data_IF_463783684065
#
_entry.id   IF_463783684065
#
_cell.length_a   1.000
_cell.length_b   1.000
_cell.length_c   1.000
_cell.angle_alpha   90.00
_cell.angle_beta   90.00
_cell.angle_gamma   90.00
#
_symmetry.space_group_name_H-M   'P 1'
#
loop_
_entity.id
_entity.type
_entity.pdbx_description
1 polymer ?
#
# COMPACT_ATOMS: atom_id res chain seq x y z
N UNK A 1 1.90 -9.01 -1.75
CA UNK A 1 2.80 -8.40 -1.56
C UNK A 1 3.73 -8.78 -3.30
N UNK A 2 4.20 -8.23 -4.25
CA UNK A 2 4.90 -8.28 -4.88
C UNK A 2 6.28 -8.53 -4.76
N UNK A 3 6.89 -10.09 -4.40
CA UNK A 3 8.35 -9.83 -4.39
C UNK A 3 9.03 -10.41 -6.02
N UNK A 4 10.60 -10.00 -5.99
CA UNK A 4 11.16 -10.06 -7.39
C UNK A 4 12.48 -9.67 -6.80
N UNK A 5 13.41 -9.69 -7.86
CA UNK A 5 14.97 -9.03 -7.80
C UNK A 5 15.33 -7.53 -7.17
N UNK A 6 15.91 -6.90 -6.28
CA UNK A 6 16.25 -6.20 -6.85
C UNK A 6 16.27 -5.08 -8.69
N UNK A 7 16.02 -4.10 -8.50
CA UNK A 7 15.99 -3.79 -9.89
C UNK A 7 15.05 -4.52 -11.03
N UNK A 8 13.61 -5.72 -10.56
CA UNK A 8 12.82 -5.96 -11.65
C UNK A 8 12.04 -5.05 -12.10
N UNK A 9 11.72 -3.59 -11.55
CA UNK A 9 10.82 -2.57 -12.12
C UNK A 9 9.46 -3.19 -11.17
N UNK A 10 9.74 -3.63 -10.29
CA UNK A 10 8.39 -2.91 -9.20
C UNK A 10 8.18 -1.61 -8.55
N UNK A 11 8.98 -0.89 -8.80
CA UNK A 11 8.55 0.47 -8.37
C UNK A 11 8.29 1.19 -9.40
N UNK A 12 8.56 0.39 -10.72
CA UNK A 12 8.36 1.11 -11.77
C UNK A 12 6.53 0.72 -11.99
N UNK A 13 6.52 -0.59 -11.68
CA UNK A 13 5.10 -1.15 -11.68
C UNK A 13 4.14 -0.43 -11.07
N UNK A 14 4.62 -0.59 -9.49
CA UNK A 14 3.71 0.59 -8.27
C UNK A 14 3.16 2.00 -8.53
N UNK A 15 4.28 1.81 -9.75
CA UNK A 15 4.25 3.72 -9.40
C UNK A 15 2.96 4.05 -11.44
N UNK A 16 3.27 3.02 -12.06
CA UNK A 16 2.38 2.90 -13.03
C UNK A 16 0.89 2.76 -12.37
N UNK A 17 0.64 1.44 -11.61
CA UNK A 17 -0.23 1.19 -11.12
C UNK A 17 -0.85 2.62 -10.68
N UNK A 18 0.13 3.38 -9.39
CA UNK A 18 -0.93 3.87 -8.82
C UNK A 18 -1.16 5.54 -9.98
N UNK A 19 -0.30 5.72 -10.82
CA UNK A 19 -0.74 6.36 -12.23
C UNK A 19 -2.20 6.17 -12.50
N UNK A 20 -2.03 5.13 -12.93
CA UNK A 20 -3.65 4.44 -13.81
C UNK A 20 -4.62 4.55 -12.81
N UNK A 21 -4.63 4.36 -11.52
CA UNK A 21 -5.41 4.79 -10.27
C UNK A 21 -6.14 5.96 -10.06
N UNK A 22 -5.14 6.32 -10.12
CA UNK A 22 -5.44 8.33 -9.36
C UNK A 22 -5.96 8.82 -11.01
N UNK A 23 -5.53 8.83 -11.63
CA UNK A 23 -6.22 9.19 -13.40
C UNK A 23 -7.85 8.73 -13.83
N UNK A 24 -7.89 7.69 -13.13
CA UNK A 24 -9.00 6.83 -13.03
C UNK A 24 -10.50 7.36 -11.74
N UNK A 25 -9.56 7.75 -10.60
CA UNK A 25 -10.22 8.10 -9.58
C UNK A 25 -10.62 10.01 -10.37
N UNK A 26 -9.63 10.47 -10.81
CA UNK A 26 -9.99 12.29 -11.19
C UNK A 26 -10.74 11.98 -12.44
N UNK A 27 -11.07 11.48 -13.04
CA UNK A 27 -11.81 11.54 -14.13
C UNK A 27 -13.29 10.90 -14.00
N UNK A 28 -13.61 10.14 -12.57
CA UNK A 28 -14.97 10.10 -12.06
C UNK A 28 -15.18 8.71 -12.70
N UNK A 29 -14.40 8.01 -13.31
CA UNK A 29 -14.41 6.94 -13.88
C UNK A 29 -14.98 5.65 -12.81
N UNK A 30 -15.91 4.97 -13.12
CA UNK A 30 -16.45 3.87 -11.95
C UNK A 30 -15.34 2.43 -12.13
N UNK A 31 -14.83 2.68 -13.13
CA UNK A 31 -13.70 1.48 -13.49
C UNK A 31 -12.53 1.82 -13.47
N UNK A 32 -11.82 0.90 -13.37
CA UNK A 32 -10.20 1.16 -13.75
C UNK A 32 -9.93 0.48 -15.25
N UNK A 33 -9.56 0.51 -16.45
CA UNK A 33 -8.74 -0.47 -17.18
C UNK A 33 -7.32 -0.07 -17.19
N UNK A 34 -7.10 -1.33 -17.27
CA UNK A 34 -5.82 -1.93 -16.97
C UNK A 34 -5.37 -2.88 -18.86
N UNK A 35 -5.11 -1.76 -19.78
CA UNK A 35 -5.24 -2.33 -20.98
C UNK A 35 -6.75 -3.10 -21.52
N UNK A 36 -6.72 -4.61 -21.21
CA UNK A 36 -8.12 -5.18 -21.48
C UNK A 36 -8.74 -5.65 -20.59
N UNK A 37 -7.84 -5.91 -19.67
CA UNK A 37 -8.70 -6.09 -17.71
C UNK A 37 -9.41 -4.93 -17.72
N UNK A 38 -10.90 -4.91 -17.32
CA UNK A 38 -11.60 -4.57 -16.61
C UNK A 38 -11.87 -4.59 -15.12
N UNK A 39 -11.20 -3.60 -13.89
CA UNK A 39 -11.17 -3.50 -12.57
C UNK A 39 -12.51 -2.90 -12.22
N UNK A 40 -13.69 -3.45 -10.99
CA UNK A 40 -14.87 -3.54 -10.65
C UNK A 40 -14.81 -2.41 -10.21
N UNK A 41 -13.98 -1.57 -9.51
CA UNK A 41 -14.13 -0.27 -8.66
C UNK A 41 -12.62 0.29 -8.76
N UNK A 42 -13.14 1.77 -8.97
CA UNK A 42 -11.84 2.79 -8.66
C UNK A 42 -11.63 3.01 -7.18
N UNK A 43 -10.47 2.29 -6.64
CA UNK A 43 -9.87 3.00 -5.15
C UNK A 43 -9.22 3.69 -5.56
N UNK A 44 -8.84 4.55 -4.33
CA UNK A 44 -7.80 5.56 -3.99
C UNK A 44 -6.59 5.07 -4.29
N UNK A 45 -5.90 5.49 -5.08
CA UNK A 45 -4.20 4.46 -4.88
C UNK A 45 -3.56 5.06 -3.81
N UNK A 46 -2.73 4.41 -2.82
CA UNK A 46 -1.86 5.19 -1.26
C UNK A 46 -0.85 4.64 -1.94
N UNK A 47 0.32 4.60 -2.53
CA UNK A 47 1.67 4.16 -2.56
C UNK A 47 2.53 4.70 -0.82
N UNK A 48 2.83 3.85 -0.67
CA UNK A 48 3.89 3.83 0.76
C UNK A 48 5.09 3.09 0.28
N UNK A 49 6.12 4.33 0.88
CA UNK A 49 7.40 3.87 0.51
C UNK A 49 8.02 3.05 2.04
N UNK A 50 8.30 1.80 2.20
CA UNK A 50 8.40 1.03 3.42
C UNK A 50 9.79 1.29 4.03
N UNK A 51 10.79 2.10 2.80
CA UNK A 51 11.93 3.02 3.93
C UNK A 51 12.09 4.45 4.50
N UNK A 52 10.68 4.89 3.53
CA UNK A 52 10.57 5.95 4.48
C UNK A 52 9.98 6.22 5.82
N UNK A 53 8.70 5.01 5.75
CA UNK A 53 8.03 4.50 7.29
C UNK A 53 9.32 3.88 7.99
N UNK A 54 10.34 3.34 8.04
CA UNK A 54 10.92 2.86 8.51
C UNK A 54 11.66 4.02 9.31
N UNK A 55 11.94 4.93 8.37
CA UNK A 55 12.69 5.92 8.54
C UNK A 55 11.96 6.81 9.92
N UNK A 56 10.82 7.17 9.40
CA UNK A 56 9.56 7.94 10.47
C UNK A 56 9.36 7.31 11.51
N UNK A 57 9.54 5.82 11.97
CA UNK A 57 9.13 5.05 12.78
C UNK A 57 10.28 5.47 13.81
N UNK A 58 11.89 5.76 13.38
CA UNK A 58 12.66 5.63 14.42
C UNK A 58 12.10 7.34 15.73
N UNK A 59 11.40 8.03 15.12
CA UNK A 59 11.23 9.63 15.52
C UNK A 59 9.40 9.23 16.11
N UNK A 60 9.14 7.96 15.39
CA UNK A 60 7.50 7.69 16.25
C UNK A 60 7.60 5.68 16.66
N UNK A 61 7.56 5.65 17.63
CA UNK A 61 8.11 3.71 18.00
C UNK A 61 6.99 3.32 18.23
N UNK A 62 5.88 4.26 18.57
CA UNK A 62 4.66 3.50 19.02
C UNK A 62 3.92 3.67 17.86
N UNK A 63 4.04 4.04 16.75
CA UNK A 63 3.12 4.59 15.57
C UNK A 63 3.21 3.40 14.98
N UNK A 64 1.48 3.67 14.06
CA UNK A 64 1.22 2.05 12.98
C UNK A 64 1.39 2.85 11.72
N UNK A 65 0.83 1.97 10.62
CA UNK A 65 0.70 2.05 9.35
C UNK A 65 -0.30 3.03 9.02
N UNK A 66 -1.86 3.04 9.52
CA UNK A 66 -2.36 3.87 9.29
C UNK A 66 -1.93 5.59 10.15
N UNK A 67 -1.13 5.69 10.86
CA UNK A 67 -0.64 6.88 11.75
C UNK A 67 0.28 7.86 10.95
N UNK A 68 1.15 6.63 9.62
CA UNK A 68 1.70 7.23 8.28
C UNK A 68 0.87 7.56 7.21
N UNK A 69 -0.38 7.41 6.96
CA UNK A 69 -1.36 7.85 5.97
C UNK A 69 -1.49 8.68 6.10
N UNK A 70 -0.91 9.85 5.08
CA UNK A 70 -1.21 11.08 4.89
C UNK A 70 -0.22 12.38 5.97
N UNK A 71 0.37 11.49 5.98
CA UNK A 71 2.01 12.08 6.77
C UNK A 71 2.38 12.63 5.63
N UNK A 72 3.39 11.52 4.74
CA UNK A 72 4.00 12.01 3.73
C UNK A 72 3.40 11.80 2.40
N UNK A 73 3.38 12.61 1.12
CA UNK A 73 3.00 12.45 -0.52
C UNK A 73 4.38 10.98 -0.79
N UNK A 74 3.82 10.60 -1.75
CA UNK A 74 4.23 9.69 -2.99
C UNK A 74 6.06 10.05 -3.23
N UNK A 75 6.38 11.65 -2.78
CA UNK A 75 7.85 11.94 -3.07
C UNK A 75 8.34 11.99 -1.95
N UNK A 76 8.19 12.25 -0.69
CA UNK A 76 8.51 12.15 0.32
C UNK A 76 8.16 13.70 0.83
N UNK A 77 7.75 14.54 0.02
CA UNK A 77 7.20 15.67 0.77
C UNK A 77 5.96 15.79 1.70
N UNK A 78 6.09 16.57 2.87
CA UNK A 78 4.86 16.68 3.58
C UNK A 78 3.47 17.38 3.00
N UNK A 79 2.59 16.59 3.12
CA UNK A 79 0.93 17.39 3.07
C UNK A 79 0.72 18.86 3.31
N UNK A 80 1.32 20.00 3.11
CA UNK A 80 0.66 21.30 3.21
C UNK A 80 -0.08 21.51 3.45
N UNK A 81 -0.98 21.35 3.93
CA UNK A 81 -2.94 21.08 3.76
C UNK A 81 -3.65 20.22 5.33
N UNK A 82 -3.32 20.71 6.23
CA UNK A 82 -3.84 20.34 7.44
C UNK A 82 -4.86 18.51 7.61
N UNK A 83 -5.92 18.68 6.25
CA UNK A 83 -6.94 17.55 6.15
C UNK A 83 -6.70 16.83 5.70
N UNK A 84 -5.84 16.61 4.87
CA UNK A 84 -5.46 15.11 3.87
C UNK A 84 -5.45 14.19 4.58
N UNK A 85 -4.98 14.26 6.08
CA UNK A 85 -4.35 12.70 6.37
C UNK A 85 -5.50 12.14 6.71
N UNK A 86 -6.64 13.03 7.09
CA UNK A 86 -8.36 12.11 7.62
C UNK A 86 -9.16 11.51 5.95
N UNK A 87 -8.85 12.90 5.31
CA UNK A 87 -9.58 12.07 4.12
C UNK A 87 -8.63 10.63 3.69
N UNK A 88 -7.99 10.51 3.73
CA UNK A 88 -7.04 9.31 3.26
C UNK A 88 -7.37 8.02 4.32
N UNK A 89 -7.72 8.02 5.36
CA UNK A 89 -7.87 7.43 6.23
C UNK A 89 -9.06 6.49 5.91
N UNK A 90 -10.31 7.81 6.00
CA UNK A 90 -11.52 7.37 6.25
C UNK A 90 -11.65 6.71 4.28
N UNK A 91 -10.85 7.26 3.86
CA UNK A 91 -10.59 5.76 2.52
C UNK A 91 -10.10 4.55 2.75
N UNK A 92 -9.14 4.44 3.66
CA UNK A 92 -9.28 2.97 3.72
C UNK A 92 -10.08 2.45 4.95
N UNK A 93 -10.88 3.25 6.01
CA UNK A 93 -11.62 2.58 6.78
C UNK A 93 -12.62 1.84 5.66
N UNK A 94 -13.33 2.84 4.67
CA UNK A 94 -14.53 2.61 4.15
C UNK A 94 -14.12 1.62 2.65
N UNK A 95 -12.83 0.74 2.49
CA UNK A 95 -12.55 0.00 2.05
C UNK A 95 -12.52 0.75 0.87
N UNK A 96 -12.42 1.92 0.38
CA UNK A 96 -12.17 2.68 -0.54
C UNK A 96 -10.83 2.73 -1.44
N UNK A 97 -9.86 2.60 -0.67
CA UNK A 97 -8.69 2.75 -1.30
C UNK A 97 -7.85 1.36 -1.81
N UNK A 98 -6.78 1.96 -2.61
CA UNK A 98 -5.80 0.78 -3.06
C UNK A 98 -4.11 1.21 -1.99
N UNK A 99 -4.05 0.46 -1.37
CA UNK A 99 -2.76 0.67 -0.81
C UNK A 99 -1.53 -0.21 -1.12
N UNK A 100 -0.56 0.33 -1.94
CA UNK A 100 0.78 -0.24 -2.49
C UNK A 100 2.04 0.17 -1.91
N UNK A 101 2.38 -1.07 -1.33
CA UNK A 101 3.39 -0.94 -0.56
C UNK A 101 4.80 -1.55 -1.32
N UNK A 102 5.88 -0.17 -1.53
CA UNK A 102 7.36 -0.83 -2.26
C UNK A 102 8.48 -0.07 -1.42
N UNK A 103 9.39 -1.15 -1.69
CA UNK A 103 10.89 -1.27 -1.38
C UNK A 103 10.69 -1.41 0.50
N UNK A 104 10.22 -2.21 0.82
CA UNK A 104 11.01 -3.04 1.74
C UNK A 104 12.44 -3.61 1.76
N UNK A 105 12.86 -3.88 0.70
CA UNK A 105 14.82 -4.40 0.28
C UNK A 105 15.08 -3.00 0.72
N UNK A 106 15.04 -1.67 0.31
CA UNK A 106 15.66 -0.31 0.64
C UNK A 106 15.90 -0.44 2.36
N UNK A 107 15.16 -0.97 3.33
CA UNK A 107 15.07 -0.71 4.49
C UNK A 107 16.84 -1.53 5.27
N UNK A 108 17.75 -0.30 6.03
CA UNK A 108 19.31 -0.60 6.43
C UNK A 108 19.41 -1.80 7.20
N UNK A 109 18.11 -2.01 7.88
CA UNK A 109 18.67 -2.70 9.42
C UNK A 109 17.42 -4.07 9.04
N UNK A 110 18.13 -5.44 9.24
CA UNK A 110 17.35 -6.71 9.34
C UNK A 110 16.24 -6.28 10.88
N UNK A 111 15.94 -5.67 11.87
CA UNK A 111 15.49 -5.23 12.79
C UNK A 111 14.46 -4.36 12.67
N UNK A 112 14.86 -3.32 11.42
CA UNK A 112 13.49 -2.27 11.00
C UNK A 112 12.71 -3.10 10.00
N UNK A 113 13.65 -3.90 9.27
CA UNK A 113 12.59 -4.56 7.86
C UNK A 113 12.16 -5.78 9.10
N UNK A 114 12.17 -6.25 9.44
CA UNK A 114 10.90 -7.18 10.41
C UNK A 114 10.05 -6.48 11.12
N UNK A 115 10.17 -5.16 12.04
CA UNK A 115 9.12 -4.43 12.40
C UNK A 115 8.10 -3.69 11.58
N UNK A 116 8.76 -3.63 10.33
CA UNK A 116 7.97 -3.10 8.99
C UNK A 116 7.01 -3.84 8.59
N UNK A 117 7.68 -5.12 8.91
CA UNK A 117 6.81 -6.18 7.40
C UNK A 117 5.69 -6.42 8.67
N UNK A 118 5.94 -6.72 10.28
CA UNK A 118 4.97 -6.94 10.71
C UNK A 118 4.06 -5.93 11.15
N UNK A 119 4.43 -4.21 11.28
CA UNK A 119 3.18 -3.81 10.82
C UNK A 119 2.39 -3.36 9.96
N UNK A 120 3.08 -3.34 8.59
CA UNK A 120 2.40 -3.76 7.63
C UNK A 120 1.56 -5.27 7.44
N UNK A 121 1.65 -6.18 8.00
CA UNK A 121 0.83 -7.75 8.16
C UNK A 121 0.27 -7.28 9.31
N UNK A 122 -0.03 -6.62 10.37
CA UNK A 122 -1.05 -6.31 11.08
C UNK A 122 -2.11 -5.37 10.56
N UNK A 123 -1.64 -4.66 9.78
CA UNK A 123 -2.39 -3.44 9.23
C UNK A 123 -3.06 -4.27 7.63
N UNK A 124 -2.49 -5.25 7.11
CA UNK A 124 -3.30 -5.93 6.11
C UNK A 124 -4.38 -6.87 7.14
N UNK A 125 -4.37 -7.40 8.00
CA UNK A 125 -5.27 -8.05 8.76
C UNK A 125 -5.97 -7.62 9.45
N UNK A 126 -6.08 -5.91 9.75
CA UNK A 126 -7.19 -5.50 10.03
C UNK A 126 -8.03 -4.39 9.34
N UNK A 127 -6.99 -4.19 8.04
CA UNK A 127 -8.45 -3.24 7.13
C UNK A 127 -9.01 -3.98 5.92
N UNK A 128 -7.95 -5.21 5.44
CA UNK A 128 -7.86 -5.70 4.57
C UNK A 128 -9.05 -7.14 4.61
N UNK A 129 -9.10 -7.80 5.86
CA UNK A 129 -10.31 -9.07 6.05
C UNK A 129 -11.55 -8.47 5.99
N UNK A 130 -11.81 -6.95 6.27
CA UNK A 130 -13.02 -7.13 6.71
C UNK A 130 -14.05 -6.55 5.41
N UNK A 131 -13.79 -6.47 4.40
CA UNK A 131 -14.62 -6.25 3.26
C UNK A 131 -14.39 -6.94 1.47
N UNK A 132 -15.92 -7.71 1.98
CA UNK A 132 -16.30 -8.28 0.84
C UNK A 132 -15.78 -8.40 -0.83
N UNK A 133 -14.32 -7.56 -1.06
CA UNK A 133 -14.28 -7.31 -2.84
C UNK A 133 -13.19 -7.80 -2.82
N UNK A 134 -13.22 -8.92 -3.07
CA UNK A 134 -12.17 -9.44 -3.76
C UNK A 134 -11.75 -9.19 -4.49
N UNK A 135 -10.69 -8.06 -4.88
CA UNK A 135 -9.74 -7.45 -5.61
C UNK A 135 -9.07 -8.43 -6.77
N UNK A 136 -9.38 -8.26 -7.97
CA UNK A 136 -8.18 -9.55 -9.15
C UNK A 136 -6.77 -9.93 -8.64
N UNK A 137 -6.29 -8.42 -7.89
CA UNK A 137 -4.95 -8.82 -7.07
C UNK A 137 -4.94 -9.34 -5.93
N UNK A 138 -6.21 -9.26 -4.61
CA UNK A 138 -5.80 -9.81 -3.92
C UNK A 138 -5.92 -11.48 -3.49
N UNK A 139 -6.55 -12.16 -4.89
CA UNK A 139 -6.31 -13.78 -5.80
C UNK A 139 -4.62 -14.16 -5.27
N UNK A 140 -3.86 -13.10 -6.01
CA UNK A 140 -2.21 -13.15 -6.07
C UNK A 140 -1.75 -13.03 -4.61
N UNK A 141 -2.10 -11.71 -4.02
CA UNK A 141 -1.59 -11.58 -3.04
C UNK A 141 -1.79 -13.27 -1.39
N UNK A 142 -2.94 -13.10 -1.52
CA UNK A 142 -3.42 -14.32 -0.54
C UNK A 142 -2.74 -15.96 -0.92
N UNK A 143 -2.48 -15.92 -2.51
CA UNK A 143 -1.86 -17.35 -2.57
C UNK A 143 -0.25 -17.39 -1.86
N UNK A 144 0.46 -16.48 -1.85
CA UNK A 144 1.30 -16.10 -1.61
C UNK A 144 1.84 -16.21 -0.07
N UNK A 145 0.76 -15.53 0.69
CA UNK A 145 0.72 -15.65 2.25
C UNK A 145 0.14 -17.38 2.13
N UNK A 146 -0.52 -17.74 2.12
CA UNK A 146 -0.59 -18.85 2.37
C UNK A 146 0.42 -20.19 2.52
N UNK A 147 1.43 -19.97 1.28
CA UNK A 147 2.74 -20.68 0.75
C UNK A 147 4.01 -20.70 2.07
N UNK A 148 3.50 -19.13 2.64
CA UNK A 148 4.62 -19.01 3.42
C UNK A 148 4.39 -19.11 4.96
N UNK A 149 3.20 -19.55 5.32
CA UNK A 149 2.60 -20.29 6.89
C UNK A 149 2.65 -21.61 6.66
N UNK A 150 2.62 -22.63 5.92
CA UNK A 150 2.20 -23.95 5.59
C UNK A 150 4.13 -24.76 5.58
N UNK A 151 5.08 -24.30 6.54
CA UNK A 151 6.25 -24.86 6.85
C UNK A 151 6.30 -24.89 7.95
N UNK A 152 5.90 -25.71 9.03
CA UNK A 152 6.43 -26.57 9.64
C UNK A 152 7.47 -27.90 9.35
#
# INVERSE_FOLDING_TARGET
>A
MLLGAPGSGKTSLLRWLTLRYAYSALEGFKRVYLNEVELESVRIPILIRLGKFAEWLTRKPAATLIDYIGYQTWLGELYMVEDYEEVLKCAVYQGRALILLDGLDEVVTFEQQTRVRHLAIEFISEYVRSNSQVSAFDDIVLVHIEDEYVGE
#
